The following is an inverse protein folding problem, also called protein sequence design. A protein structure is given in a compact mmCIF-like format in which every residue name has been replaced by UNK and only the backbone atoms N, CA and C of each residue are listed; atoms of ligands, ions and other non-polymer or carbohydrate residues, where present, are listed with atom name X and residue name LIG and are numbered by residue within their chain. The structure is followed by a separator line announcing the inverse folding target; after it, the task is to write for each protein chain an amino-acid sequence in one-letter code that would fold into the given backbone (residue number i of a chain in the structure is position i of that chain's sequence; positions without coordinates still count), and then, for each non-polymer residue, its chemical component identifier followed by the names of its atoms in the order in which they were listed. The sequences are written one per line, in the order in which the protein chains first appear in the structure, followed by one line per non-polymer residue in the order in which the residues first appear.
data_IF_275284777812
#
_entry.id   IF_275284777812
#
_cell.length_a   1.000
_cell.length_b   1.000
_cell.length_c   1.000
_cell.angle_alpha   90.00
_cell.angle_beta   90.00
_cell.angle_gamma   90.00
#
_symmetry.space_group_name_H-M   'P 1'
#
loop_
_entity.id
_entity.type
_entity.pdbx_description
1 polymer ?
#
# COMPACT_ATOMS: atom_id res chain seq x y z
N UNK A 1 23.33 -3.53 12.81
CA UNK A 1 22.72 -2.23 12.94
C UNK A 1 21.94 -2.37 12.48
N UNK A 2 20.75 -1.44 13.00
CA UNK A 2 18.89 -1.58 12.39
C UNK A 2 19.48 -0.89 11.75
N UNK A 3 18.32 -1.08 10.20
CA UNK A 3 18.26 -0.38 9.24
C UNK A 3 16.39 -0.22 9.23
N UNK A 4 16.18 0.83 9.16
CA UNK A 4 14.26 1.12 8.97
C UNK A 4 14.21 1.97 7.76
N UNK A 5 13.42 1.17 7.19
CA UNK A 5 13.19 1.69 5.71
C UNK A 5 11.33 1.83 5.91
N UNK A 6 11.07 2.87 5.01
CA UNK A 6 10.01 3.77 5.02
C UNK A 6 9.38 4.13 3.98
N UNK A 7 8.51 3.49 2.82
CA UNK A 7 8.37 3.32 1.82
C UNK A 7 6.42 4.49 1.62
N UNK A 8 6.54 5.40 1.23
CA UNK A 8 5.49 6.26 0.88
C UNK A 8 4.53 5.55 0.56
N UNK A 9 2.71 5.83 0.81
CA UNK A 9 1.56 5.53 -0.19
C UNK A 9 1.26 6.50 -1.39
N UNK A 10 1.15 5.57 -2.44
CA UNK A 10 0.85 6.57 -3.28
C UNK A 10 0.39 7.72 -3.56
N UNK A 11 1.08 8.77 -3.94
CA UNK A 11 0.72 10.10 -3.61
C UNK A 11 0.80 10.75 -2.66
N UNK A 12 1.64 10.29 -1.82
CA UNK A 12 2.24 11.42 -0.83
C UNK A 12 3.86 11.02 -0.61
N UNK A 13 4.29 12.11 0.19
CA UNK A 13 5.52 12.16 0.14
C UNK A 13 6.19 12.86 1.73
N UNK A 14 7.29 12.36 2.66
CA UNK A 14 7.92 13.17 3.78
C UNK A 14 7.41 14.54 3.69
N UNK A 15 7.08 15.16 4.97
CA UNK A 15 6.78 16.58 5.18
C UNK A 15 8.44 16.65 5.58
N UNK A 16 9.16 17.94 5.37
CA UNK A 16 10.81 18.10 4.99
C UNK A 16 10.84 18.47 6.58
N UNK A 17 10.43 19.10 7.32
CA UNK A 17 10.52 19.46 8.77
C UNK A 17 10.55 18.28 9.38
N UNK A 18 9.46 17.50 9.26
CA UNK A 18 9.93 16.81 10.43
C UNK A 18 10.33 15.90 9.64
N UNK A 19 10.60 14.99 8.80
CA UNK A 19 12.30 14.51 8.58
C UNK A 19 13.24 15.17 8.82
N UNK A 20 13.34 16.18 9.13
CA UNK A 20 14.90 16.71 9.46
C UNK A 20 15.06 17.03 11.00
N UNK A 21 14.09 17.18 11.83
CA UNK A 21 13.63 16.69 13.05
C UNK A 21 14.27 15.02 13.74
N UNK A 22 13.76 14.11 12.86
CA UNK A 22 13.94 12.85 13.26
C UNK A 22 15.62 12.57 13.10
N UNK A 23 15.92 13.15 11.98
CA UNK A 23 17.37 13.23 11.76
C UNK A 23 18.32 13.96 12.66
N UNK A 24 17.76 14.80 13.75
CA UNK A 24 18.51 15.60 14.64
C UNK A 24 18.75 14.30 15.44
N UNK A 25 17.51 13.04 16.08
CA UNK A 25 18.07 12.02 16.88
C UNK A 25 18.82 11.02 16.51
N UNK A 26 18.87 10.79 15.25
CA UNK A 26 19.68 9.40 14.51
C UNK A 26 20.94 9.71 13.85
N UNK A 27 22.41 9.24 14.53
CA UNK A 27 23.39 9.25 13.95
C UNK A 27 23.64 9.37 12.54
N UNK A 28 22.80 8.67 11.69
CA UNK A 28 23.52 8.24 10.63
C UNK A 28 22.06 8.46 9.55
N UNK A 29 22.17 9.37 8.64
CA UNK A 29 21.14 9.65 8.03
C UNK A 29 21.66 9.11 6.45
N UNK A 30 21.29 8.33 5.70
CA UNK A 30 21.34 8.06 4.36
C UNK A 30 19.85 7.82 3.67
N UNK A 31 19.71 9.30 3.25
CA UNK A 31 18.72 9.14 2.00
C UNK A 31 19.85 8.21 0.84
N UNK A 32 19.14 7.46 0.45
CA UNK A 32 19.10 6.62 -0.43
C UNK A 32 18.41 7.99 -2.25
N UNK A 33 19.36 8.47 -2.65
CA UNK A 33 19.46 9.88 -3.59
C UNK A 33 18.26 10.15 -3.80
N UNK A 34 18.22 11.30 -3.50
CA UNK A 34 17.45 12.49 -4.65
C UNK A 34 15.96 12.67 -3.73
N UNK A 35 15.92 14.14 -3.88
CA UNK A 35 14.44 14.48 -2.91
C UNK A 35 13.14 14.64 -3.80
N UNK A 36 13.73 13.62 -5.16
CA UNK A 36 12.46 13.68 -6.67
C UNK A 36 12.49 11.73 -6.55
N UNK A 37 12.88 11.18 -6.01
CA UNK A 37 12.99 9.98 -6.65
C UNK A 37 11.78 9.35 -5.42
N UNK A 38 10.97 8.61 -6.27
CA UNK A 38 9.96 7.65 -5.67
C UNK A 38 10.20 6.15 -4.76
N UNK A 39 11.30 6.68 -4.32
CA UNK A 39 12.14 5.39 -2.94
C UNK A 39 11.58 5.39 -1.98
N UNK A 40 12.23 4.46 -1.10
CA UNK A 40 11.84 4.16 0.00
C UNK A 40 13.04 5.28 0.55
N UNK A 41 12.39 5.82 2.39
CA UNK A 41 13.49 6.64 3.14
C UNK A 41 14.34 5.50 3.85
N UNK A 42 15.28 5.82 4.10
CA UNK A 42 16.28 4.85 4.84
C UNK A 42 17.24 5.05 6.15
N UNK A 43 16.51 5.20 7.25
CA UNK A 43 17.07 5.49 8.50
C UNK A 43 18.43 4.53 9.17
N UNK A 44 19.23 4.78 9.38
CA UNK A 44 20.41 3.76 9.95
C UNK A 44 20.45 4.37 11.28
N UNK A 45 20.20 3.34 12.37
CA UNK A 45 20.31 3.46 13.73
C UNK A 45 20.92 2.85 14.15
N UNK A 46 21.94 3.23 15.44
CA UNK A 46 23.18 2.91 16.16
C UNK A 46 22.69 1.48 16.89
N UNK A 47 21.29 1.83 17.32
CA UNK A 47 21.27 0.79 17.98
C UNK A 47 19.51 0.80 18.92
N UNK A 48 18.77 0.01 19.14
CA UNK A 48 17.27 -0.06 19.55
C UNK A 48 17.43 -1.26 20.63
N UNK A 49 16.51 -0.12 21.71
CA UNK A 49 15.79 -0.81 23.35
C UNK A 49 15.65 -1.90 22.72
N UNK A 50 15.92 -3.06 23.56
CA UNK A 50 15.38 -4.50 23.29
C UNK A 50 14.37 -4.45 24.73
N UNK A 51 13.76 -3.63 25.57
CA UNK A 51 12.89 -3.52 26.62
C UNK A 51 11.81 -2.14 26.58
N UNK A 52 12.11 -1.27 25.79
CA UNK A 52 11.05 0.07 26.05
C UNK A 52 11.15 -0.31 24.22
N UNK A 53 9.89 0.78 24.00
CA UNK A 53 9.72 1.09 22.40
C UNK A 53 10.05 2.16 22.15
N UNK A 54 10.55 2.47 21.07
CA UNK A 54 11.45 3.83 20.69
C UNK A 54 10.38 4.39 19.31
N UNK A 55 9.19 5.44 19.49
CA UNK A 55 8.36 5.90 19.22
C UNK A 55 9.04 6.80 17.98
N UNK A 56 8.79 7.01 17.04
CA UNK A 56 9.24 8.73 15.97
C UNK A 56 7.31 9.01 15.50
N UNK A 57 7.47 9.90 15.20
CA UNK A 57 6.31 10.86 14.49
C UNK A 57 6.71 11.32 13.14
N UNK A 58 6.37 10.95 11.56
CA UNK A 58 7.14 11.23 10.51
C UNK A 58 5.34 11.79 9.83
N UNK A 59 5.35 12.99 9.96
CA UNK A 59 3.98 13.78 9.27
C UNK A 59 4.68 13.55 7.45
N UNK A 60 3.20 13.52 6.51
CA UNK A 60 3.09 13.20 5.33
C UNK A 60 2.25 13.96 4.90
N UNK A 61 2.35 14.60 3.54
CA UNK A 61 2.10 15.20 2.60
C UNK A 61 1.57 14.69 1.23
N UNK A 62 -0.07 15.01 0.86
CA UNK A 62 -0.53 14.70 -0.78
C UNK A 62 0.64 15.54 -1.41
N UNK A 63 1.03 14.86 -2.29
CA UNK A 63 1.77 16.17 -3.30
C UNK A 63 0.66 15.29 -4.65
N UNK A 64 0.38 14.40 -5.02
CA UNK A 64 -0.44 14.36 -5.59
C UNK A 64 -1.63 13.44 -5.83
N UNK A 65 -3.10 13.66 -6.73
CA UNK A 65 -4.37 12.87 -6.47
C UNK A 65 -4.03 11.43 -7.23
N UNK A 66 -4.32 10.78 -6.86
CA UNK A 66 -4.28 9.38 -7.22
C UNK A 66 -5.92 8.71 -7.02
N UNK A 67 -6.58 7.82 -8.43
CA UNK A 67 -7.54 7.18 -8.24
C UNK A 67 -7.52 5.99 -6.98
N UNK A 68 -6.50 5.25 -7.03
CA UNK A 68 -6.23 4.28 -5.97
C UNK A 68 -4.76 4.34 -5.13
N UNK A 69 -4.71 4.62 -3.86
CA UNK A 69 -4.00 4.92 -3.09
C UNK A 69 -3.17 3.86 -2.63
N UNK A 70 -2.18 2.96 -2.85
CA UNK A 70 -1.58 2.10 -2.22
C UNK A 70 -1.07 2.17 -0.48
N UNK A 71 -1.22 1.11 -0.06
CA UNK A 71 -0.45 1.12 1.02
C UNK A 71 0.80 1.49 1.35
N UNK A 72 1.48 1.86 2.03
CA UNK A 72 3.05 2.34 2.26
C UNK A 72 3.24 1.09 3.29
N UNK A 73 4.52 1.43 3.31
CA UNK A 73 5.47 0.10 4.20
C UNK A 73 6.36 0.81 5.37
N UNK A 74 6.39 -0.10 6.66
CA UNK A 74 7.60 0.08 7.22
C UNK A 74 8.32 -0.99 7.91
N UNK A 75 9.46 -1.07 7.28
CA UNK A 75 10.95 -2.34 7.36
C UNK A 75 11.88 -2.22 8.42
N UNK A 76 11.94 -2.69 9.12
CA UNK A 76 12.94 -3.43 10.18
C UNK A 76 13.90 -4.02 9.81
N UNK A 77 15.30 -3.99 9.86
CA UNK A 77 16.36 -5.01 9.61
C UNK A 77 17.62 -4.75 10.10
N UNK A 78 18.24 -5.47 10.06
CA UNK A 78 19.73 -5.88 10.64
C UNK A 78 20.41 -6.09 9.09
N UNK A 79 21.26 -4.59 8.99
CA UNK A 79 22.43 -4.54 7.97
C UNK A 79 22.91 -5.97 8.24
N UNK A 80 23.39 -6.01 8.57
CA UNK A 80 24.36 -7.50 8.59
C UNK A 80 23.50 -8.74 8.66
N UNK A 81 22.06 -8.93 8.79
CA UNK A 81 21.07 -10.20 8.79
C UNK A 81 20.06 -9.81 8.48
N UNK A 82 20.08 -9.36 6.73
CA UNK A 82 18.82 -8.72 6.51
C UNK A 82 18.05 -10.06 6.44
N UNK A 83 17.80 -11.34 6.77
CA UNK A 83 17.10 -12.09 6.95
C UNK A 83 15.80 -12.45 7.94
N UNK A 84 16.60 -11.10 8.98
CA UNK A 84 15.86 -10.51 10.27
C UNK A 84 15.29 -9.30 10.16
N UNK A 85 14.10 -9.25 8.99
CA UNK A 85 12.97 -7.75 9.04
C UNK A 85 11.65 -8.52 9.44
N UNK A 86 10.95 -7.29 9.97
CA UNK A 86 9.99 -7.08 9.73
C UNK A 86 9.25 -6.15 9.23
N UNK A 87 8.27 -6.32 8.30
CA UNK A 87 7.31 -5.38 7.87
C UNK A 87 5.97 -5.37 7.87
N UNK A 88 5.01 -3.91 8.12
CA UNK A 88 4.24 -3.50 8.64
C UNK A 88 4.06 -2.56 7.45
N UNK A 89 2.69 -2.81 7.18
CA UNK A 89 1.68 -2.04 6.12
C UNK A 89 0.89 -0.93 6.37
N UNK A 90 1.07 0.28 6.32
CA UNK A 90 0.36 1.70 6.43
C UNK A 90 -0.87 2.20 5.48
N UNK A 91 -2.03 2.45 5.96
CA UNK A 91 -2.38 3.37 5.17
C UNK A 91 -3.26 4.02 6.00
N UNK A 92 -4.22 5.24 5.37
CA UNK A 92 -4.94 6.22 5.86
C UNK A 92 -6.18 6.02 6.65
N UNK A 93 -6.95 4.61 5.92
CA UNK A 93 -7.98 4.03 6.30
C UNK A 93 -7.66 2.90 6.72
N UNK A 94 -8.00 2.84 8.17
CA UNK A 94 -7.17 1.85 9.47
C UNK A 94 -7.56 0.51 8.72
N UNK A 95 -8.35 -0.06 8.07
CA UNK A 95 -8.43 -1.30 7.66
C UNK A 95 -7.84 -1.99 6.18
N UNK A 96 -7.84 -0.45 5.62
CA UNK A 96 -6.67 -1.04 4.44
C UNK A 96 -5.28 -1.13 4.08
N UNK A 97 -4.75 -1.91 5.22
CA UNK A 97 -3.40 -2.17 5.82
C UNK A 97 -2.98 -2.95 4.46
N UNK A 98 -3.50 -4.32 3.98
CA UNK A 98 -3.16 -4.78 2.81
C UNK A 98 -4.19 -4.45 1.30
N UNK A 99 -3.65 -5.17 0.66
CA UNK A 99 -4.82 -5.25 -0.70
C UNK A 99 -5.37 -6.08 -0.72
N UNK A 100 -6.95 -5.53 -1.16
CA UNK A 100 -8.20 -6.58 -1.12
C UNK A 100 -7.79 -7.92 -1.59
N UNK A 101 -7.71 -8.64 -0.93
CA UNK A 101 -7.88 -10.08 -1.60
C UNK A 101 -8.76 -10.62 -1.02
N UNK A 102 -9.61 -11.86 -1.72
CA UNK A 102 -10.54 -12.79 -1.65
C UNK A 102 -9.62 -14.18 -1.57
N UNK A 103 -9.61 -15.03 -0.27
CA UNK A 103 -8.76 -16.08 -0.42
C UNK A 103 -9.53 -17.08 0.37
N UNK A 104 -9.41 -18.02 -0.21
CA UNK A 104 -9.91 -19.40 -0.09
C UNK A 104 -9.07 -20.19 -0.42
N UNK A 105 -9.02 -21.18 1.29
CA UNK A 105 -7.54 -21.60 1.32
C UNK A 105 -6.12 -20.83 1.50
N UNK A 106 -5.16 -21.46 0.20
CA UNK A 106 -3.92 -21.13 -0.19
C UNK A 106 -4.31 -20.24 -1.57
N UNK A 107 -5.78 -20.33 -2.27
CA UNK A 107 -5.86 -19.45 -3.01
C UNK A 107 -6.51 -18.35 -3.40
N UNK A 108 -5.48 -17.04 -3.41
CA UNK A 108 -6.04 -15.61 -3.18
C UNK A 108 -6.47 -15.39 -4.40
N UNK A 109 -7.24 -14.36 -4.61
CA UNK A 109 -7.91 -13.23 -5.58
C UNK A 109 -7.75 -11.91 -5.40
N UNK A 110 -7.30 -10.93 -6.10
CA UNK A 110 -7.05 -9.43 -6.01
C UNK A 110 -8.87 -9.19 -6.22
N UNK A 111 -9.43 -8.13 -5.38
CA UNK A 111 -10.32 -7.83 -5.23
C UNK A 111 -10.40 -5.93 -4.96
N UNK A 112 -9.35 -5.50 -5.65
CA UNK A 112 -8.43 -4.10 -5.35
C UNK A 112 -9.63 -3.21 -6.93
N UNK A 113 -10.33 -4.22 -7.67
CA UNK A 113 -10.90 -3.19 -8.70
C UNK A 113 -12.18 -2.51 -8.26
N UNK A 114 -12.88 -1.86 -9.12
CA UNK A 114 -14.70 -1.63 -8.70
C UNK A 114 -15.24 -2.48 -8.57
N UNK A 115 -15.63 -2.02 -7.46
CA UNK A 115 -17.05 -2.39 -7.05
C UNK A 115 -17.97 -3.13 -8.22
N UNK A 116 -18.43 -4.29 -8.26
CA UNK A 116 -19.77 -4.28 -9.57
C UNK A 116 -20.55 -3.79 -8.99
N UNK A 117 -21.42 -2.84 -10.31
CA UNK A 117 -22.67 -1.90 -9.60
C UNK A 117 -23.47 -2.91 -10.69
N UNK A 118 -24.74 -3.16 -9.72
CA UNK A 118 -25.57 -3.67 -10.46
C UNK A 118 -26.51 -3.18 -11.00
N UNK A 119 -26.98 -3.89 -12.68
CA UNK A 119 -27.71 -3.07 -13.45
C UNK A 119 -29.24 -2.22 -12.41
N UNK A 120 -29.31 -1.43 -13.33
CA UNK A 120 -30.77 -0.76 -12.43
C UNK A 120 -31.85 -1.84 -13.14
N UNK A 121 -32.95 -1.66 -12.04
CA UNK A 121 -34.27 -2.17 -12.43
C UNK A 121 -35.41 -1.70 -13.86
N UNK A 122 -34.64 -0.21 -13.90
CA UNK A 122 -35.35 0.37 -15.02
C UNK A 122 -34.45 0.48 -16.31
N UNK A 123 -33.19 -0.22 -16.53
CA UNK A 123 -32.83 -0.13 -17.58
C UNK A 123 -33.50 -0.88 -18.68
N UNK A 124 -33.41 -0.66 -19.99
CA UNK A 124 -33.87 -1.38 -20.94
C UNK A 124 -32.88 -2.03 -21.55
N UNK A 125 -33.06 -3.63 -21.16
CA UNK A 125 -31.87 -3.93 -21.98
C UNK A 125 -32.55 -4.89 -23.38
N UNK A 126 -32.22 -4.26 -24.31
CA UNK A 126 -32.29 -5.50 -25.63
C UNK A 126 -31.95 -6.63 -25.96
N UNK A 127 -32.65 -7.60 -26.15
CA UNK A 127 -32.50 -8.90 -26.02
C UNK A 127 -31.11 -9.22 -27.01
N UNK A 128 -30.82 -8.40 -27.92
CA UNK A 128 -29.77 -8.29 -29.21
C UNK A 128 -28.45 -7.91 -28.83
N UNK A 129 -28.35 -6.91 -27.69
CA UNK A 129 -27.47 -6.07 -27.11
C UNK A 129 -26.86 -7.65 -25.72
N UNK A 130 -27.80 -7.97 -25.53
CA UNK A 130 -27.95 -8.90 -24.08
C UNK A 130 -27.39 -10.32 -25.03
N UNK A 131 -27.32 -10.59 -26.37
CA UNK A 131 -27.01 -11.90 -26.87
C UNK A 131 -25.23 -11.50 -27.06
N UNK A 132 -25.37 -10.38 -28.08
CA UNK A 132 -23.90 -9.86 -28.17
C UNK A 132 -22.99 -9.60 -26.76
N UNK A 133 -23.36 -9.19 -26.12
CA UNK A 133 -22.73 -9.40 -24.25
C UNK A 133 -22.32 -10.84 -23.93
N UNK A 134 -23.39 -11.35 -23.89
CA UNK A 134 -23.11 -12.75 -23.38
C UNK A 134 -22.03 -13.64 -24.14
N UNK A 135 -22.29 -13.15 -25.46
CA UNK A 135 -21.16 -14.23 -26.29
C UNK A 135 -20.01 -13.54 -26.70
N UNK A 136 -19.46 -12.23 -25.74
CA UNK A 136 -18.46 -11.94 -25.70
C UNK A 136 -17.14 -12.47 -25.13
N UNK A 137 -16.01 -12.35 -25.82
CA UNK A 137 -14.97 -12.94 -25.16
C UNK A 137 -14.54 -12.49 -24.01
N UNK A 138 -14.14 -13.27 -22.75
CA UNK A 138 -13.82 -13.11 -21.29
C UNK A 138 -15.39 -13.66 -20.56
N UNK A 139 -16.69 -13.56 -20.89
CA UNK A 139 -17.85 -14.59 -20.21
C UNK A 139 -17.95 -16.06 -20.82
N UNK A 140 -17.49 -16.44 -19.64
CA UNK A 140 -17.54 -18.01 -19.82
C UNK A 140 -18.74 -18.75 -19.24
N UNK A 141 -19.76 -17.88 -18.59
CA UNK A 141 -20.94 -18.58 -18.19
C UNK A 141 -22.28 -17.62 -18.26
N UNK A 142 -23.17 -18.30 -18.13
CA UNK A 142 -24.76 -17.36 -17.87
C UNK A 142 -25.66 -17.94 -16.86
N UNK A 143 -25.76 -17.82 -15.64
CA UNK A 143 -26.49 -18.10 -14.78
C UNK A 143 -27.95 -17.50 -14.74
N UNK A 144 -28.82 -18.26 -14.08
CA UNK A 144 -29.99 -17.72 -13.48
C UNK A 144 -30.21 -18.30 -12.16
N UNK A 145 -29.63 -17.00 -10.76
CA UNK A 145 -29.62 -17.53 -9.64
C UNK A 145 -30.54 -16.99 -8.87
N UNK A 146 -30.88 -17.89 -7.78
CA UNK A 146 -32.50 -17.29 -7.06
C UNK A 146 -32.19 -16.60 -5.97
#
# INVERSE_FOLDING_TARGET
MPVLEVSMMTGFAPDVISLNKLKRGMEKFGMSNKANDKGPIIFYLDKMKHREDECFTLNVNRIYKVGLIQPGSVTVYDHYKPENRCTKFYHMEKDRKSLYTICQNSVCRCAEDSCFQQQHPGDIIYAAWRYHKACSPGVDYVYRST
#
